data_IF_671555939802
#
_entry.id   IF_671555939802
#
_cell.length_a   1.000
_cell.length_b   1.000
_cell.length_c   1.000
_cell.angle_alpha   90.00
_cell.angle_beta   90.00
_cell.angle_gamma   90.00
#
_symmetry.space_group_name_H-M   'P 1'
#
loop_
_entity.id
_entity.type
_entity.pdbx_description
1 polymer ?
#
# COMPACT_ATOMS: atom_id res chain seq x y z
N UNK A 1 -8.80 63.52 57.21
CA UNK A 1 -10.01 63.03 56.77
C UNK A 1 -9.55 62.12 55.66
N UNK A 2 -10.51 60.85 55.51
CA UNK A 2 -10.30 60.05 54.95
C UNK A 2 -9.14 58.81 54.68
N UNK A 3 -9.88 57.56 55.34
CA UNK A 3 -10.34 56.72 55.16
C UNK A 3 -10.38 56.31 53.78
N UNK A 4 -10.58 54.73 53.29
CA UNK A 4 -9.26 54.06 52.63
C UNK A 4 -10.70 53.53 51.21
N UNK A 5 -9.83 53.15 50.17
CA UNK A 5 -10.41 52.85 48.95
C UNK A 5 -9.53 51.46 49.07
N UNK A 6 -10.17 50.60 49.32
CA UNK A 6 -10.01 48.84 48.34
C UNK A 6 -9.68 48.83 46.95
N UNK A 7 -8.56 48.21 46.32
CA UNK A 7 -8.05 47.94 45.27
C UNK A 7 -9.05 46.69 44.42
N UNK A 8 -9.94 47.23 44.18
CA UNK A 8 -10.65 46.38 43.05
C UNK A 8 -10.10 45.46 42.35
N UNK A 9 -10.19 44.09 42.42
CA UNK A 9 -9.31 43.26 41.48
C UNK A 9 -9.89 43.70 40.15
N UNK A 10 -9.18 43.99 38.87
CA UNK A 10 -9.88 44.06 37.61
C UNK A 10 -10.49 42.29 37.03
N UNK A 11 -11.16 41.86 37.16
CA UNK A 11 -11.60 40.70 36.22
C UNK A 11 -11.12 40.84 34.63
N UNK A 12 -10.25 40.24 33.99
CA UNK A 12 -10.32 39.93 33.30
C UNK A 12 -11.57 38.98 32.39
N UNK A 13 -12.53 39.27 31.65
CA UNK A 13 -13.58 38.54 31.06
C UNK A 13 -12.87 37.25 30.63
N UNK A 14 -13.47 36.10 31.36
CA UNK A 14 -12.95 34.50 31.13
C UNK A 14 -13.91 34.17 29.80
N UNK A 15 -13.69 33.90 28.94
CA UNK A 15 -14.03 33.32 27.84
C UNK A 15 -14.32 31.83 28.23
N UNK A 16 -15.58 31.93 28.39
CA UNK A 16 -16.23 30.41 28.35
C UNK A 16 -16.06 29.45 27.91
N UNK A 17 -15.60 28.51 28.01
CA UNK A 17 -15.59 26.71 27.50
C UNK A 17 -16.84 26.60 26.44
N UNK A 18 -16.39 27.37 25.38
CA UNK A 18 -17.45 26.60 24.01
C UNK A 18 -17.10 25.13 24.02
N UNK A 19 -18.60 24.40 24.51
CA UNK A 19 -18.62 23.21 24.31
C UNK A 19 -17.98 22.31 22.83
N UNK A 20 -17.49 21.23 23.15
CA UNK A 20 -16.84 20.93 22.61
C UNK A 20 -17.83 20.06 20.99
N UNK A 21 -17.66 20.95 19.72
CA UNK A 21 -18.56 20.62 18.51
C UNK A 21 -18.04 19.18 18.71
N UNK A 22 -19.62 18.50 18.47
CA UNK A 22 -19.76 17.42 18.72
C UNK A 22 -19.39 16.43 17.05
N UNK A 23 -18.08 17.11 16.82
CA UNK A 23 -18.08 16.36 14.91
C UNK A 23 -16.86 15.16 15.35
N UNK A 24 -17.02 14.54 16.09
CA UNK A 24 -16.31 12.72 16.46
C UNK A 24 -17.47 12.13 16.90
N UNK A 25 -18.41 12.37 16.33
CA UNK A 25 -18.90 10.90 16.37
C UNK A 25 -20.13 10.74 15.09
N UNK A 26 -19.45 9.23 14.41
CA UNK A 26 -20.33 9.33 13.11
C UNK A 26 -18.88 9.01 12.03
N UNK A 27 -17.75 8.70 12.60
CA UNK A 27 -17.35 8.05 11.70
C UNK A 27 -17.14 6.67 11.92
N UNK A 28 -18.22 6.10 10.33
CA UNK A 28 -18.43 4.47 10.90
C UNK A 28 -16.91 3.76 10.97
N UNK A 29 -17.09 3.17 12.13
CA UNK A 29 -15.53 2.29 12.16
C UNK A 29 -16.19 1.35 11.24
N UNK A 30 -14.72 1.07 10.26
CA UNK A 30 -15.11 0.21 8.92
C UNK A 30 -15.47 -1.47 9.59
N UNK A 31 -16.48 -1.43 9.56
CA UNK A 31 -17.49 -2.64 9.82
C UNK A 31 -17.16 -3.00 8.24
N UNK A 32 -16.31 -3.27 7.32
CA UNK A 32 -16.68 -4.03 6.08
C UNK A 32 -14.96 -4.01 5.63
N UNK A 33 -14.45 -4.81 5.82
CA UNK A 33 -12.88 -4.43 4.86
C UNK A 33 -13.00 -4.38 2.92
N UNK A 34 -13.99 -4.53 2.30
CA UNK A 34 -14.11 -4.39 1.24
C UNK A 34 -13.28 -3.18 0.85
N UNK A 35 -13.84 -1.49 1.08
CA UNK A 35 -12.63 -0.25 0.79
C UNK A 35 -11.40 -0.63 0.59
N UNK A 36 -10.84 -1.66 1.47
CA UNK A 36 -9.32 -1.44 1.42
C UNK A 36 -8.91 -2.61 0.09
N UNK A 37 -9.80 -3.28 -0.23
CA UNK A 37 -9.54 -4.32 -1.34
C UNK A 37 -10.00 -3.20 -3.13
N UNK A 38 -10.76 -2.51 -2.90
CA UNK A 38 -11.10 -1.43 -4.26
C UNK A 38 -9.61 -1.03 -4.73
N UNK A 39 -9.61 -0.93 -6.26
CA UNK A 39 -8.43 -0.30 -6.89
C UNK A 39 -8.10 1.30 -6.41
N UNK A 40 -7.24 1.94 -6.38
CA UNK A 40 -7.62 3.51 -6.35
C UNK A 40 -7.42 3.54 -7.90
N UNK A 41 -8.27 4.55 -7.68
CA UNK A 41 -9.14 5.64 -9.16
C UNK A 41 -7.94 6.34 -9.19
N UNK A 42 -6.77 6.33 -9.77
CA UNK A 42 -6.28 7.30 -10.10
C UNK A 42 -6.58 8.70 -11.29
N UNK A 43 -6.60 10.34 -10.61
CA UNK A 43 -6.92 11.52 -11.13
C UNK A 43 -5.60 11.46 -12.14
N UNK A 44 -5.78 11.88 -13.65
CA UNK A 44 -4.36 12.46 -13.99
C UNK A 44 -3.68 13.15 -13.45
N UNK A 45 -3.93 14.02 -12.42
CA UNK A 45 -3.35 15.05 -11.78
C UNK A 45 -2.40 14.52 -10.71
N UNK A 46 -2.54 13.42 -10.23
CA UNK A 46 -2.24 12.54 -9.08
C UNK A 46 -0.51 12.30 -9.35
N UNK A 47 -0.04 13.05 -8.62
CA UNK A 47 1.14 12.51 -8.70
C UNK A 47 1.44 11.41 -7.57
N UNK A 48 2.50 10.38 -7.95
CA UNK A 48 3.21 9.28 -7.61
C UNK A 48 5.07 9.05 -7.29
N UNK A 49 5.20 9.16 -6.13
CA UNK A 49 6.37 8.58 -5.53
C UNK A 49 6.76 7.21 -5.27
N UNK A 50 7.60 6.55 -5.98
CA UNK A 50 8.29 5.11 -5.12
C UNK A 50 9.23 5.25 -4.25
N UNK A 51 9.06 5.35 -2.85
CA UNK A 51 9.95 5.55 -1.65
C UNK A 51 10.78 4.48 -1.66
N UNK A 52 10.95 3.40 -2.46
CA UNK A 52 12.25 2.18 -1.99
C UNK A 52 12.72 2.20 -3.64
N UNK A 53 12.79 3.00 -4.89
CA UNK A 53 13.54 3.10 -6.01
C UNK A 53 13.54 4.27 -5.88
N UNK A 54 12.50 5.53 -5.27
CA UNK A 54 12.96 6.83 -5.78
C UNK A 54 12.05 7.46 -7.42
N UNK A 55 11.95 6.70 -8.19
CA UNK A 55 10.57 6.52 -9.38
C UNK A 55 9.30 7.55 -9.05
N UNK A 56 9.34 8.67 -9.88
CA UNK A 56 8.11 9.31 -9.21
C UNK A 56 7.67 9.56 -11.11
N UNK A 57 6.13 9.82 -11.22
CA UNK A 57 5.46 10.24 -12.07
C UNK A 57 4.00 10.76 -11.82
N UNK A 58 3.63 11.72 -13.41
CA UNK A 58 1.85 12.00 -12.92
C UNK A 58 1.31 10.75 -13.57
N UNK A 59 0.06 10.90 -13.47
CA UNK A 59 -1.11 9.91 -13.62
C UNK A 59 -1.68 9.64 -15.14
N UNK A 60 -0.27 10.08 -15.84
CA UNK A 60 -0.50 10.32 -17.66
C UNK A 60 -0.21 8.88 -17.91
N UNK A 61 -1.61 8.19 -18.82
CA UNK A 61 -1.68 7.31 -19.54
C UNK A 61 -1.06 5.80 -18.85
N UNK A 62 -2.39 4.92 -19.62
CA UNK A 62 -2.04 3.38 -19.32
C UNK A 62 -1.29 2.79 -20.03
N UNK A 63 -0.87 1.88 -19.39
CA UNK A 63 -0.03 0.82 -20.23
C UNK A 63 -0.83 0.39 -20.99
N UNK A 64 -0.31 0.12 -22.96
CA UNK A 64 -0.68 -0.24 -23.84
C UNK A 64 -1.23 -1.62 -24.03
N UNK A 65 -1.30 -3.00 -22.80
CA UNK A 65 -1.68 -4.28 -22.51
C UNK A 65 -2.54 -3.74 -21.54
N UNK A 66 -3.26 -3.19 -20.96
CA UNK A 66 -4.12 -2.73 -20.17
C UNK A 66 -3.93 -3.01 -18.68
N UNK A 67 -2.30 -3.50 -18.36
CA UNK A 67 -2.41 -3.55 -17.06
C UNK A 67 -2.39 -3.15 -16.10
N UNK A 68 -3.57 -2.12 -16.02
CA UNK A 68 -3.65 -0.59 -14.89
C UNK A 68 -3.18 0.69 -15.15
N UNK A 69 -3.59 1.38 -14.40
CA UNK A 69 -3.04 3.01 -14.26
C UNK A 69 -1.92 3.28 -13.83
N UNK A 70 -1.37 3.42 -14.58
CA UNK A 70 0.09 4.07 -14.61
C UNK A 70 2.02 3.35 -15.28
N UNK A 71 2.79 4.00 -15.59
CA UNK A 71 3.69 3.20 -15.60
C UNK A 71 4.89 2.49 -14.32
N UNK A 72 3.74 1.39 -14.48
CA UNK A 72 4.77 0.35 -13.29
C UNK A 72 5.47 -0.63 -14.28
N UNK A 73 5.81 -0.72 -15.05
CA UNK A 73 6.69 -1.44 -16.00
C UNK A 73 7.92 -1.48 -15.32
N UNK A 74 8.45 -0.60 -14.46
CA UNK A 74 9.29 -0.91 -13.87
C UNK A 74 9.15 -1.72 -12.18
N UNK A 75 7.94 -1.41 -11.75
CA UNK A 75 7.58 -1.95 -10.82
C UNK A 75 7.23 -3.52 -10.77
N UNK A 76 6.91 -4.17 -12.29
CA UNK A 76 6.62 -5.23 -12.53
C UNK A 76 7.08 -6.50 -11.45
N UNK A 77 8.44 -5.91 -11.62
CA UNK A 77 9.91 -7.06 -10.91
C UNK A 77 9.60 -6.68 -9.93
N UNK A 78 8.86 -5.57 -8.67
CA UNK A 78 8.93 -5.06 -7.80
C UNK A 78 8.22 -5.23 -7.10
N UNK A 79 7.32 -6.14 -6.69
CA UNK A 79 5.95 -5.86 -6.41
C UNK A 79 5.24 -5.56 -5.10
N UNK A 80 6.95 -5.34 -4.05
CA UNK A 80 6.97 -5.10 -2.75
C UNK A 80 7.57 -3.97 -2.41
N UNK A 81 7.56 -2.83 -3.40
CA UNK A 81 7.73 -1.48 -3.47
C UNK A 81 7.06 -0.49 -2.79
N UNK A 82 7.23 0.26 -1.53
CA UNK A 82 6.18 1.20 -1.36
C UNK A 82 5.61 2.32 -2.39
N UNK A 83 4.42 2.65 -2.21
CA UNK A 83 4.42 4.20 -3.45
C UNK A 83 3.55 4.86 -2.67
N UNK A 84 4.20 6.20 -2.70
CA UNK A 84 2.87 7.26 -1.80
C UNK A 84 1.89 7.84 -3.14
N UNK A 85 0.91 8.20 -2.94
CA UNK A 85 0.00 8.79 -3.84
C UNK A 85 -0.41 10.38 -3.43
N UNK A 86 0.06 11.60 -4.18
CA UNK A 86 -0.32 12.88 -3.79
C UNK A 86 -1.98 12.97 -3.88
N UNK A 87 -2.89 13.21 -3.09
CA UNK A 87 -4.36 13.29 -3.14
C UNK A 87 -4.97 14.66 -3.39
N UNK A 88 -3.62 15.18 -3.43
CA UNK A 88 -4.20 17.04 -3.69
C UNK A 88 -3.94 17.63 -2.02
N UNK A 89 -4.08 17.25 -1.10
CA UNK A 89 -3.63 17.62 0.61
C UNK A 89 -3.00 17.05 1.27
N UNK A 90 -2.36 15.59 0.87
CA UNK A 90 -1.21 15.41 1.39
C UNK A 90 -0.57 13.91 0.56
N UNK A 91 0.75 13.58 1.07
CA UNK A 91 0.99 12.19 0.54
C UNK A 91 0.32 11.18 1.54
N UNK A 92 -0.26 10.13 0.33
CA UNK A 92 -0.70 8.65 1.24
C UNK A 92 -0.24 7.92 0.60
N UNK A 93 0.27 6.59 1.54
CA UNK A 93 1.03 5.30 1.10
C UNK A 93 0.24 4.53 0.83
N UNK A 94 0.48 3.89 -0.38
CA UNK A 94 -0.72 2.55 -1.06
C UNK A 94 0.08 1.30 -1.50
N UNK A 95 -0.52 0.53 -1.40
CA UNK A 95 0.32 -0.54 -1.72
C UNK A 95 -0.03 -1.41 -3.49
N UNK A 96 0.71 -1.75 -3.93
CA UNK A 96 1.00 -1.77 -5.31
C UNK A 96 -0.22 -2.71 -5.87
N UNK A 97 -0.31 -3.46 -5.44
CA UNK A 97 -1.92 -4.21 -5.57
C UNK A 97 -3.20 -3.59 -5.66
N UNK A 98 -3.06 -2.13 -5.23
CA UNK A 98 -4.50 -0.89 -5.11
C UNK A 98 -3.90 -0.40 -6.60
N UNK A 99 -2.80 -0.12 -6.92
CA UNK A 99 -2.89 0.60 -8.02
C UNK A 99 -2.40 -0.59 -9.15
N UNK A 100 -3.40 -1.92 -8.96
CA UNK A 100 -3.53 -2.72 -10.65
C UNK A 100 -2.05 -3.60 -10.60
N UNK A 101 -1.27 -3.58 -10.34
CA UNK A 101 -0.46 -4.29 -10.08
C UNK A 101 -0.86 -5.90 -9.97
N UNK A 102 -0.56 -6.95 -10.85
CA UNK A 102 -0.78 -8.63 -10.27
C UNK A 102 0.56 -8.73 -10.80
N UNK A 103 1.47 -9.31 -9.98
CA UNK A 103 2.33 -10.22 -10.36
C UNK A 103 2.68 -11.51 -10.20
N UNK A 104 3.68 -11.82 -11.54
CA UNK A 104 3.02 -13.04 -12.34
C UNK A 104 4.52 -13.86 -11.78
N UNK A 105 4.24 -14.84 -10.85
CA UNK A 105 5.07 -15.72 -10.44
C UNK A 105 5.42 -16.38 -11.32
N UNK A 106 7.16 -16.87 -11.58
CA UNK A 106 7.70 -17.64 -12.52
C UNK A 106 8.36 -16.96 -13.74
N UNK A 107 7.59 -15.55 -14.13
CA UNK A 107 8.46 -14.92 -14.92
C UNK A 107 8.92 -13.78 -14.36
N UNK A 108 8.84 -13.47 -13.17
CA UNK A 108 9.59 -12.19 -12.11
C UNK A 108 8.58 -10.72 -12.68
N UNK A 109 7.43 -10.93 -12.58
CA UNK A 109 6.27 -10.08 -13.06
C UNK A 109 6.35 -9.77 -14.97
N UNK A 110 7.15 -10.23 -15.82
CA UNK A 110 6.60 -10.34 -16.98
C UNK A 110 5.55 -10.71 -17.62
N UNK A 111 4.80 -10.42 -18.80
CA UNK A 111 3.67 -11.11 -19.17
C UNK A 111 3.90 -12.83 -19.31
N UNK A 112 3.11 -13.58 -19.03
CA UNK A 112 2.49 -14.92 -19.14
C UNK A 112 1.98 -15.32 -20.21
N UNK A 113 2.35 -16.48 -21.06
CA UNK A 113 0.95 -17.35 -21.86
C UNK A 113 0.49 -18.05 -21.40
N UNK A 114 0.99 -18.42 -20.48
CA UNK A 114 -0.16 -19.81 -19.55
C UNK A 114 -0.05 -19.30 -17.77
N UNK A 115 -0.76 -17.98 -17.81
CA UNK A 115 -0.74 -17.31 -16.26
C UNK A 115 -1.92 -18.68 -15.31
N UNK A 116 -1.55 -19.07 -14.85
CA UNK A 116 -2.79 -19.45 -13.46
C UNK A 116 -3.92 -18.21 -13.08
N UNK A 117 -4.66 -19.02 -12.09
CA UNK A 117 -5.64 -18.10 -11.58
C UNK A 117 -5.24 -16.81 -10.49
N UNK A 118 -5.82 -15.77 -10.58
CA UNK A 118 -5.63 -14.68 -9.56
C UNK A 118 -5.87 -14.85 -8.26
N UNK A 119 -4.48 -14.61 -7.29
CA UNK A 119 -4.72 -14.38 -5.65
C UNK A 119 -4.11 -14.06 -5.27
N UNK A 120 -4.31 -13.32 -3.93
CA UNK A 120 -3.68 -12.42 -2.84
C UNK A 120 -3.23 -13.15 -1.74
N UNK A 121 -1.85 -12.62 -1.58
CA UNK A 121 -1.12 -13.09 -0.59
C UNK A 121 -0.59 -11.97 0.30
N UNK A 122 -0.02 -12.00 1.82
CA UNK A 122 0.44 -10.94 2.19
C UNK A 122 2.08 -11.99 2.12
N UNK A 123 2.68 -10.72 1.95
CA UNK A 123 4.58 -10.90 1.80
C UNK A 123 5.14 -10.16 3.13
N UNK A 124 5.51 -10.65 4.00
CA UNK A 124 6.34 -9.70 5.11
C UNK A 124 7.48 -9.77 4.93
N UNK A 125 8.04 -8.44 4.29
CA UNK A 125 9.38 -7.97 4.01
C UNK A 125 10.32 -7.26 5.15
N UNK A 126 11.43 -6.80 4.63
CA UNK A 126 11.75 -5.88 5.97
C UNK A 126 11.26 -4.20 6.09
N UNK A 127 10.53 -3.89 4.55
CA UNK A 127 9.79 -2.65 4.87
C UNK A 127 8.69 -3.11 5.18
N UNK A 128 8.08 -3.70 6.02
CA UNK A 128 6.85 -4.01 6.31
C UNK A 128 5.88 -5.31 5.65
N UNK A 129 5.10 -5.37 5.65
CA UNK A 129 3.66 -6.21 5.56
C UNK A 129 2.95 -5.71 4.39
N UNK A 130 2.97 -6.73 3.02
CA UNK A 130 2.55 -6.05 1.62
C UNK A 130 1.47 -7.18 0.89
N UNK A 131 0.42 -6.48 0.95
CA UNK A 131 -0.80 -7.37 0.22
C UNK A 131 -0.73 -7.14 -1.51
N UNK A 132 -0.41 -8.55 -2.01
CA UNK A 132 0.86 -8.79 -3.24
C UNK A 132 -0.93 -9.47 -4.06
N UNK A 133 -1.41 -9.03 -5.06
CA UNK A 133 -2.04 -10.00 -5.72
C UNK A 133 -1.16 -10.33 -6.81
N UNK A 134 -1.61 -11.70 -7.34
CA UNK A 134 -0.35 -12.81 -7.90
C UNK A 134 -1.12 -13.42 -9.05
N UNK A 135 -0.44 -13.85 -9.81
CA UNK A 135 -0.58 -15.48 -10.37
C UNK A 135 0.17 -16.05 -10.81
N UNK A 136 0.44 -17.58 -10.45
CA UNK A 136 1.16 -18.50 -10.72
C UNK A 136 1.62 -18.72 -12.24
N UNK A 137 2.99 -18.74 -12.88
CA UNK A 137 3.51 -19.49 -14.47
C UNK A 137 2.64 -20.89 -14.27
N UNK A 138 2.24 -21.22 -15.30
CA UNK A 138 1.36 -22.25 -15.69
C UNK A 138 2.78 -23.22 -16.98
N UNK A 139 3.35 -22.09 -17.41
CA UNK A 139 4.25 -22.19 -18.20
C UNK A 139 5.69 -23.78 -18.35
N UNK A 140 5.55 -24.39 -19.48
CA UNK A 140 6.34 -25.36 -18.85
C UNK A 140 7.88 -25.05 -18.21
N UNK A 141 8.62 -25.70 -17.57
CA UNK A 141 9.82 -25.40 -16.80
C UNK A 141 9.85 -24.29 -16.06
N UNK A 142 8.62 -24.15 -15.63
CA UNK A 142 8.74 -23.18 -14.20
C UNK A 142 8.46 -23.48 -13.13
N UNK A 143 8.76 -25.13 -13.17
CA UNK A 143 7.80 -25.98 -11.71
C UNK A 143 7.09 -25.30 -11.06
N UNK A 144 6.84 -26.30 -9.38
CA UNK A 144 5.41 -26.27 -9.20
C UNK A 144 5.34 -24.55 -8.41
N UNK A 145 4.14 -24.60 -7.77
CA UNK A 145 4.00 -23.32 -6.71
C UNK A 145 5.38 -22.70 -5.46
N UNK A 146 5.64 -23.90 -5.32
CA UNK A 146 6.87 -23.64 -4.20
C UNK A 146 8.06 -23.37 -4.94
N UNK A 147 8.39 -23.91 -5.96
CA UNK A 147 10.01 -23.57 -6.81
C UNK A 147 9.51 -21.99 -7.25
N UNK A 148 8.30 -21.49 -7.56
CA UNK A 148 8.33 -20.01 -8.51
C UNK A 148 8.00 -19.13 -7.08
N UNK A 149 8.07 -19.40 -5.77
CA UNK A 149 7.93 -18.50 -4.56
C UNK A 149 9.52 -18.41 -3.75
N UNK A 150 9.82 -19.55 -4.45
CA UNK A 150 11.38 -19.78 -4.19
C UNK A 150 12.04 -18.82 -4.68
N UNK A 151 12.68 -18.35 -6.21
CA UNK A 151 12.98 -18.49 -6.97
C UNK A 151 12.18 -16.15 -7.44
N UNK A 152 11.31 -16.34 -6.44
CA UNK A 152 10.80 -14.79 -6.08
C UNK A 152 11.21 -14.38 -5.00
N UNK A 153 12.39 -15.27 -4.07
CA UNK A 153 12.96 -14.82 -2.88
C UNK A 153 12.31 -14.93 -2.03
N UNK A 154 11.11 -15.60 -1.63
CA UNK A 154 9.64 -15.72 -1.10
C UNK A 154 9.59 -16.92 -0.18
N UNK A 155 9.86 -17.12 0.99
CA UNK A 155 9.55 -18.42 1.96
C UNK A 155 7.88 -18.34 2.46
N UNK A 156 7.42 -19.49 1.63
CA UNK A 156 6.01 -19.64 2.38
C UNK A 156 5.42 -20.06 3.66
N UNK A 157 4.63 -19.76 4.81
CA UNK A 157 4.69 -20.05 5.64
C UNK A 157 4.23 -21.47 6.39
N UNK A 158 3.68 -21.84 5.20
CA UNK A 158 2.86 -23.39 4.95
C UNK A 158 3.27 -24.05 3.57
N UNK A 159 3.37 -24.65 3.41
CA UNK A 159 3.40 -25.99 2.62
C UNK A 159 1.99 -25.60 1.35
N UNK A 160 0.73 -25.20 1.89
CA UNK A 160 -0.16 -25.40 0.67
C UNK A 160 -0.71 -24.36 1.07
N UNK A 161 -1.90 -23.84 0.17
CA UNK A 161 -2.81 -22.71 0.51
C UNK A 161 -2.02 -21.35 1.02
N UNK A 162 -1.01 -21.30 0.42
CA UNK A 162 0.03 -19.75 1.08
C UNK A 162 -1.05 -18.94 0.80
N UNK A 163 -1.72 -18.24 2.02
CA UNK A 163 -1.81 -16.85 2.15
C UNK A 163 -0.62 -16.06 2.65
N UNK A 164 -0.09 -16.59 3.26
CA UNK A 164 0.97 -15.65 3.88
C UNK A 164 3.01 -16.10 3.14
N UNK A 165 3.39 -15.21 2.72
CA UNK A 165 5.17 -15.36 2.83
C UNK A 165 6.28 -14.31 3.34
N UNK A 166 6.79 -14.91 3.84
CA UNK A 166 8.69 -13.98 4.35
C UNK A 166 9.65 -14.25 3.35
N UNK A 167 10.03 -13.12 2.98
CA UNK A 167 11.39 -12.83 1.74
C UNK A 167 12.22 -13.78 2.83
N UNK A 168 13.60 -13.82 1.96
CA UNK A 168 14.61 -14.46 2.26
C UNK A 168 15.65 -12.92 3.06
N UNK A 169 15.47 -12.46 2.42
CA UNK A 169 15.97 -11.10 3.06
C UNK A 169 15.96 -10.86 4.64
N UNK A 170 14.57 -11.04 5.03
CA UNK A 170 13.92 -11.25 6.43
C UNK A 170 14.11 -12.30 7.02
N UNK A 171 14.42 -13.24 6.40
CA UNK A 171 15.18 -14.26 7.17
C UNK A 171 16.67 -14.84 7.48
N UNK A 172 17.34 -13.73 6.95
CA UNK A 172 18.71 -13.57 6.81
C UNK A 172 19.22 -14.56 5.52
N UNK A 173 18.87 -15.27 4.80
CA UNK A 173 18.69 -15.80 3.71
C UNK A 173 19.23 -14.83 2.49
N UNK A 174 20.64 -14.59 2.10
CA UNK A 174 20.32 -13.45 1.12
C UNK A 174 20.30 -13.43 0.00
N UNK A 175 19.66 -12.57 -1.20
CA UNK A 175 19.12 -12.85 -2.29
C UNK A 175 20.71 -13.37 -3.50
N UNK A 176 19.25 -14.46 -3.87
CA UNK A 176 20.17 -15.57 -4.45
C UNK A 176 20.38 -15.20 -6.13
#
# INVERSE_FOLDING_TARGET
MDTPALDAASATPERSPTKPDRFFADLPTPRSNRLRDLPVVLHPADRHVCETCGTEGSADTAAPDGTGPLRFVQHRSHPLHVVKLWNGQYWRTTVMRRLGLIYQLGHGGAVCSSPGPERIMSVISRDGTHDVRFRYCECLGHGDEFAQLFRAGWFAARATNVKECVTFEMLGLGSF
#
